data_IF_796495327968
#
_entry.id   IF_796495327968
#
_cell.length_a   1.000
_cell.length_b   1.000
_cell.length_c   1.000
_cell.angle_alpha   90.00
_cell.angle_beta   90.00
_cell.angle_gamma   90.00
#
_symmetry.space_group_name_H-M   'P 1'
#
loop_
_entity.id
_entity.type
_entity.pdbx_description
1 polymer ?
#
# COMPACT_ATOMS: atom_id res chain seq x y z
N UNK A 1 9.07 -6.18 15.31
CA UNK A 1 9.38 -5.23 14.36
C UNK A 1 8.85 -6.31 13.00
N UNK A 2 8.11 -5.86 11.88
CA UNK A 2 7.66 -6.65 10.72
C UNK A 2 8.74 -6.48 9.71
N UNK A 3 9.49 -7.79 9.25
CA UNK A 3 9.98 -7.60 8.15
C UNK A 3 9.30 -6.92 6.76
N UNK A 4 10.24 -6.23 6.17
CA UNK A 4 9.68 -5.64 5.14
C UNK A 4 9.14 -6.54 4.00
N UNK A 5 9.21 -7.55 3.97
CA UNK A 5 8.22 -8.46 3.12
C UNK A 5 7.40 -9.26 3.84
N UNK A 6 7.02 -8.62 5.10
CA UNK A 6 5.74 -9.36 6.09
C UNK A 6 4.27 -8.74 5.94
N UNK A 7 3.52 -9.84 6.23
CA UNK A 7 2.12 -9.09 6.24
C UNK A 7 1.35 -8.75 7.57
N UNK A 8 1.31 -7.41 7.80
CA UNK A 8 0.72 -6.90 9.22
C UNK A 8 -0.45 -7.64 9.58
N UNK A 9 -0.47 -7.96 10.52
CA UNK A 9 -1.72 -9.10 10.99
C UNK A 9 -2.51 -8.57 11.67
N UNK A 10 -1.56 -7.16 12.60
CA UNK A 10 -2.69 -6.51 13.53
C UNK A 10 -3.28 -5.41 13.08
N UNK A 11 -4.57 -5.34 12.42
CA UNK A 11 -5.83 -4.27 12.45
C UNK A 11 -7.18 -3.77 13.10
N UNK A 12 -8.09 -4.05 12.33
CA UNK A 12 -7.96 -2.52 11.16
C UNK A 12 -7.21 -1.40 11.83
N UNK A 13 -6.48 -1.30 10.83
CA UNK A 13 -5.92 0.29 10.56
C UNK A 13 -6.02 1.12 9.31
N UNK A 14 -5.43 0.81 8.52
CA UNK A 14 -5.93 0.89 6.90
C UNK A 14 -6.84 0.83 6.18
N UNK A 15 -6.55 1.81 5.19
CA UNK A 15 -7.98 1.41 3.97
C UNK A 15 -8.54 0.28 3.87
N UNK A 16 -7.38 -0.46 3.00
CA UNK A 16 -7.98 -1.77 2.79
C UNK A 16 -7.26 -3.09 3.70
N UNK A 17 -7.59 -2.77 4.87
CA UNK A 17 -7.49 -3.48 6.15
C UNK A 17 -8.44 -4.86 6.00
N UNK A 18 -8.20 -6.12 5.90
CA UNK A 18 -9.54 -7.39 5.75
C UNK A 18 -9.25 -7.86 6.94
N UNK A 19 -8.68 -7.07 8.13
CA UNK A 19 -8.87 -7.44 9.44
C UNK A 19 -10.52 -7.52 10.04
N UNK A 20 -11.36 -8.31 10.86
CA UNK A 20 -12.40 -7.70 11.47
C UNK A 20 -12.49 -6.81 12.48
N UNK A 21 -13.09 -5.57 12.38
CA UNK A 21 -13.17 -4.86 13.94
C UNK A 21 -13.32 -5.52 15.33
N UNK A 22 -12.91 -5.20 16.56
CA UNK A 22 -12.25 -4.26 16.67
C UNK A 22 -10.42 -4.58 16.33
N UNK A 23 -9.78 -3.19 16.57
CA UNK A 23 -7.98 -3.91 15.94
C UNK A 23 -7.63 -4.68 16.98
N UNK A 24 -7.00 -5.88 16.77
CA UNK A 24 -6.14 -6.44 17.08
C UNK A 24 -5.10 -7.63 16.43
N UNK A 25 -4.49 -8.65 16.83
CA UNK A 25 -3.90 -9.78 16.05
C UNK A 25 -4.71 -10.32 15.76
N UNK A 26 -4.88 -10.91 14.46
CA UNK A 26 -5.81 -12.11 13.69
C UNK A 26 -4.69 -12.73 13.03
N UNK A 27 -4.40 -13.46 13.56
CA UNK A 27 -3.48 -14.47 12.58
C UNK A 27 -3.94 -15.14 11.31
N UNK A 28 -3.87 -15.30 10.23
CA UNK A 28 -4.15 -15.51 9.25
C UNK A 28 -5.04 -14.73 8.60
N UNK A 29 -4.89 -13.37 8.96
CA UNK A 29 -5.05 -12.47 8.55
C UNK A 29 -4.23 -11.21 8.01
N UNK A 30 -3.78 -11.13 6.63
CA UNK A 30 -2.58 -10.52 6.63
C UNK A 30 -3.09 -9.39 5.51
N UNK A 31 -2.37 -8.17 5.60
CA UNK A 31 -2.20 -7.11 5.04
C UNK A 31 -0.16 -6.77 4.30
N UNK A 32 -0.52 -5.97 3.08
CA UNK A 32 0.90 -5.60 2.64
C UNK A 32 0.37 -4.64 2.07
N UNK A 33 1.03 -3.22 2.07
CA UNK A 33 0.79 -2.05 0.96
C UNK A 33 2.54 -1.92 0.53
N UNK A 34 2.33 -1.34 -0.71
CA UNK A 34 2.92 -0.92 -1.54
C UNK A 34 3.04 0.25 -2.58
N UNK A 35 3.59 0.51 -3.47
CA UNK A 35 3.60 1.68 -4.02
C UNK A 35 4.24 1.39 -5.47
N UNK A 36 3.96 1.92 -6.44
CA UNK A 36 4.69 1.70 -7.89
C UNK A 36 5.96 2.45 -8.08
N UNK A 37 6.10 3.25 -7.30
CA UNK A 37 7.39 4.22 -6.99
C UNK A 37 7.52 5.01 -5.92
N UNK A 38 8.58 5.62 -6.01
CA UNK A 38 9.44 6.71 -4.32
C UNK A 38 8.19 7.40 -3.93
N UNK A 39 7.69 7.93 -5.27
CA UNK A 39 6.71 9.33 -4.48
C UNK A 39 5.40 8.80 -3.89
N UNK A 40 4.62 8.24 -4.27
CA UNK A 40 3.76 7.76 -3.98
C UNK A 40 4.00 6.47 -2.31
N UNK A 41 4.51 6.02 -2.30
CA UNK A 41 5.31 5.25 -1.00
C UNK A 41 5.62 6.22 -0.16
N UNK A 42 6.36 7.68 -0.55
CA UNK A 42 6.60 8.54 0.48
C UNK A 42 5.66 8.96 0.34
N UNK A 43 4.58 9.62 -0.36
CA UNK A 43 3.21 9.70 0.23
C UNK A 43 2.57 9.71 1.47
N UNK A 44 2.16 7.94 0.89
CA UNK A 44 1.49 7.01 1.81
C UNK A 44 2.02 6.99 3.28
N UNK A 45 3.42 6.97 3.29
CA UNK A 45 4.48 7.02 4.49
C UNK A 45 4.03 7.95 5.16
N UNK A 46 4.05 8.97 5.14
CA UNK A 46 4.15 10.48 5.97
C UNK A 46 3.41 11.64 5.75
N UNK A 47 1.89 10.60 5.04
CA UNK A 47 0.50 11.48 5.05
C UNK A 47 0.17 12.60 5.61
N UNK A 48 0.22 11.76 7.16
CA UNK A 48 0.06 12.52 8.50
C UNK A 48 1.00 14.15 8.89
N UNK A 49 2.44 13.88 9.07
CA UNK A 49 3.16 14.97 9.23
C UNK A 49 3.60 15.73 7.98
N UNK A 50 3.07 15.27 6.97
CA UNK A 50 3.52 16.13 5.55
C UNK A 50 4.91 16.54 5.31
N UNK A 51 5.55 15.95 6.24
CA UNK A 51 7.12 15.74 6.74
C UNK A 51 7.88 14.68 6.63
N UNK A 52 9.08 14.36 5.34
CA UNK A 52 9.61 13.41 5.21
C UNK A 52 10.92 13.65 5.95
N UNK A 53 11.13 12.49 7.11
CA UNK A 53 11.97 12.70 8.18
C UNK A 53 12.91 11.55 8.07
N UNK A 54 13.57 11.63 7.59
CA UNK A 54 14.92 10.91 7.17
C UNK A 54 15.67 9.84 7.86
N UNK A 55 15.53 10.37 9.33
CA UNK A 55 16.68 10.17 10.19
C UNK A 55 15.68 9.07 11.54
N UNK A 56 14.32 10.27 11.57
CA UNK A 56 13.42 9.04 12.87
C UNK A 56 13.20 8.11 12.62
N UNK A 57 13.24 7.41 13.57
CA UNK A 57 12.98 5.56 13.25
C UNK A 57 13.83 5.01 12.22
N UNK A 58 14.84 5.63 11.66
CA UNK A 58 15.97 5.17 10.54
C UNK A 58 15.03 4.39 9.11
N UNK A 59 14.23 5.31 8.17
CA UNK A 59 13.08 4.89 7.14
C UNK A 59 13.91 4.20 6.25
N UNK A 60 13.66 3.14 5.90
CA UNK A 60 14.18 2.42 4.74
C UNK A 60 13.36 3.15 3.25
N UNK A 61 13.82 3.14 1.87
CA UNK A 61 12.99 2.78 0.77
C UNK A 61 13.73 1.49 0.02
N UNK A 62 12.56 0.38 0.39
CA UNK A 62 12.58 -0.64 -0.30
C UNK A 62 12.08 -1.22 -1.54
N UNK A 63 12.73 -1.46 -2.41
CA UNK A 63 11.99 -2.09 -3.86
C UNK A 63 12.23 -3.37 -4.09
N UNK A 64 11.37 -4.32 -4.92
CA UNK A 64 10.95 -5.42 -4.81
C UNK A 64 10.55 -5.78 -6.05
N UNK A 65 11.34 -6.80 -6.77
CA UNK A 65 10.13 -7.41 -7.76
C UNK A 65 9.56 -8.51 -7.34
N UNK A 66 7.95 -9.01 -7.64
CA UNK A 66 7.30 -10.29 -7.00
C UNK A 66 7.88 -11.43 -7.96
N UNK A 67 8.14 -12.65 -7.61
CA UNK A 67 8.32 -13.85 -7.85
C UNK A 67 7.66 -14.33 -9.18
N UNK A 68 6.48 -14.37 -8.81
CA UNK A 68 5.21 -14.49 -10.32
C UNK A 68 4.41 -13.14 -10.45
N UNK A 69 3.67 -13.29 -11.72
CA UNK A 69 2.45 -12.81 -12.05
C UNK A 69 1.61 -12.78 -10.54
N UNK A 70 0.75 -11.27 -9.83
CA UNK A 70 0.14 -11.21 -8.87
C UNK A 70 -1.59 -10.66 -9.92
N UNK A 71 -2.38 -11.44 -9.49
CA UNK A 71 -4.07 -11.88 -9.56
C UNK A 71 -4.40 -10.31 -8.92
N UNK A 72 -4.51 -8.82 -9.21
CA UNK A 72 -4.83 -8.13 -8.59
C UNK A 72 -6.43 -7.42 -8.95
N UNK A 73 -7.38 -7.06 -8.55
CA UNK A 73 -8.42 -6.40 -8.11
C UNK A 73 -8.16 -4.65 -8.56
N UNK A 74 -8.66 -4.53 -10.13
CA UNK A 74 -8.28 -3.20 -10.06
C UNK A 74 -9.55 -2.49 -9.81
N UNK A 75 -9.37 -1.73 -8.72
CA UNK A 75 -10.00 -0.85 -8.14
C UNK A 75 -9.65 0.89 -8.78
N UNK A 76 -8.63 0.56 -9.55
CA UNK A 76 -7.85 2.13 -9.94
C UNK A 76 -9.17 3.12 -11.01
N UNK A 77 -9.28 4.08 -10.49
CA UNK A 77 -10.15 5.12 -11.45
C UNK A 77 -9.45 5.45 -12.90
N UNK A 78 -8.56 5.26 -13.27
CA UNK A 78 -7.80 5.47 -14.67
C UNK A 78 -7.75 4.32 -15.68
N UNK A 79 -8.42 2.74 -14.69
CA UNK A 79 -8.32 1.61 -15.61
C UNK A 79 -9.63 1.40 -16.36
N UNK A 80 -9.36 1.18 -17.67
CA UNK A 80 -10.49 0.72 -18.34
C UNK A 80 -11.39 -0.36 -17.74
N UNK A 81 -11.01 -1.32 -16.69
CA UNK A 81 -11.20 -2.31 -16.17
C UNK A 81 -12.86 -2.64 -15.42
N UNK A 82 -13.82 -0.90 -15.44
CA UNK A 82 -15.01 -0.87 -14.67
C UNK A 82 -15.37 -1.37 -13.30
N UNK A 83 -14.70 -2.28 -12.71
CA UNK A 83 -14.80 -3.18 -11.96
C UNK A 83 -15.64 -2.71 -10.94
N UNK A 84 -15.56 -1.55 -10.40
CA UNK A 84 -16.29 -0.70 -9.25
C UNK A 84 -18.38 -0.45 -9.99
N UNK A 85 -17.49 -0.46 -11.08
CA UNK A 85 -19.07 -0.06 -11.97
C UNK A 85 -20.31 -1.11 -11.66
N UNK A 86 -19.37 -2.80 -11.71
CA UNK A 86 -19.81 -4.23 -12.41
C UNK A 86 -20.54 -4.61 -11.35
N UNK A 87 -19.28 -4.23 -10.17
CA UNK A 87 -19.63 -5.12 -8.55
C UNK A 87 -20.75 -3.75 -7.67
N UNK A 88 -21.78 -3.12 -8.72
CA UNK A 88 -22.52 -2.44 -8.32
C UNK A 88 -21.91 -0.94 -7.52
N UNK A 89 -20.81 -0.91 -7.20
CA UNK A 89 -20.30 -0.05 -6.59
C UNK A 89 -20.08 1.16 -7.26
N UNK A 90 -19.67 2.38 -6.65
CA UNK A 90 -19.60 3.85 -7.01
C UNK A 90 -17.83 4.24 -6.98
N UNK A 91 -17.39 5.20 -7.99
CA UNK A 91 -16.60 5.85 -7.69
C UNK A 91 -15.79 6.31 -6.47
N UNK A 92 -16.45 5.85 -5.36
CA UNK A 92 -15.78 6.64 -3.62
C UNK A 92 -15.23 5.56 -3.06
N UNK A 93 -14.17 4.56 -3.77
CA UNK A 93 -13.62 3.74 -3.63
C UNK A 93 -12.21 4.18 -2.90
N UNK A 94 -12.03 5.72 -3.87
CA UNK A 94 -11.26 6.48 -3.25
C UNK A 94 -10.99 7.29 -2.65
N UNK A 95 -11.77 7.73 -2.50
CA UNK A 95 -12.47 8.82 -0.70
C UNK A 95 -13.23 8.20 0.09
N UNK A 96 -13.70 7.29 0.20
CA UNK A 96 -15.07 6.81 1.03
C UNK A 96 -13.58 6.45 2.49
N UNK A 97 -14.75 6.65 3.48
CA UNK A 97 -13.77 6.12 5.00
C UNK A 97 -13.17 4.92 4.99
N UNK A 98 -12.13 5.10 6.19
CA UNK A 98 -11.46 3.47 6.10
C UNK A 98 -12.38 2.54 6.76
N UNK A 99 -13.67 2.76 7.14
CA UNK A 99 -14.83 1.93 7.67
C UNK A 99 -15.64 1.81 6.68
N UNK A 100 -15.57 2.39 5.24
CA UNK A 100 -16.26 1.66 4.23
C UNK A 100 -15.06 0.72 3.69
N UNK A 101 -14.42 1.17 3.02
CA UNK A 101 -13.15 0.59 1.69
C UNK A 101 -12.67 -1.00 3.18
N UNK A 102 -12.42 -0.74 4.43
CA UNK A 102 -12.18 -2.32 5.24
C UNK A 102 -13.45 -3.22 5.14
N UNK A 103 -14.38 -2.89 5.02
CA UNK A 103 -15.59 -3.63 4.76
C UNK A 103 -15.35 -3.66 3.31
N UNK A 104 -15.30 -3.65 2.42
CA UNK A 104 -15.36 -3.71 1.12
C UNK A 104 -13.85 -5.23 0.89
N UNK A 105 -12.77 -4.50 1.48
CA UNK A 105 -11.49 -5.38 1.41
C UNK A 105 -11.71 -6.60 2.37
N UNK A 106 -12.58 -7.16 3.25
CA UNK A 106 -13.34 -8.31 3.96
C UNK A 106 -13.92 -8.93 2.94
N UNK A 107 -14.96 -8.63 2.65
CA UNK A 107 -15.99 -8.92 1.37
C UNK A 107 -15.33 -9.40 0.03
N UNK A 108 -14.27 -8.90 -0.20
CA UNK A 108 -13.70 -9.30 -1.37
C UNK A 108 -12.79 -10.33 -1.23
N UNK A 109 -11.71 -10.55 0.14
CA UNK A 109 -11.42 -11.57 0.55
C UNK A 109 -11.89 -12.78 1.02
N UNK A 110 -13.10 -12.55 1.62
CA UNK A 110 -14.54 -13.90 1.60
C UNK A 110 -14.58 -14.24 0.46
N UNK A 111 -15.29 -13.19 -0.68
CA UNK A 111 -15.62 -13.75 -1.92
C UNK A 111 -14.41 -14.36 -2.74
N UNK A 112 -13.06 -14.14 -2.51
CA UNK A 112 -12.00 -14.17 -3.66
C UNK A 112 -10.75 -14.80 -2.69
N UNK A 113 -10.59 -15.86 -2.03
CA UNK A 113 -9.87 -16.12 -1.58
C UNK A 113 -8.70 -16.79 -2.01
N UNK A 114 -8.10 -16.78 -3.00
CA UNK A 114 -7.12 -16.21 -3.68
C UNK A 114 -6.73 -15.29 -4.58
N UNK A 115 -7.53 -14.20 -4.48
CA UNK A 115 -6.58 -13.13 -4.84
C UNK A 115 -5.58 -12.38 -4.22
N UNK A 116 -4.43 -12.23 -4.69
CA UNK A 116 -3.35 -11.78 -4.55
C UNK A 116 -3.59 -10.46 -3.50
N UNK A 117 -4.27 -9.57 -4.18
CA UNK A 117 -4.69 -7.93 -3.81
C UNK A 117 -5.51 -7.28 -4.50
N UNK A 118 -5.00 -5.53 -4.19
CA UNK A 118 -5.54 -5.42 -4.29
C UNK A 118 -5.23 -3.50 -5.40
N UNK A 119 -5.60 -3.51 -6.59
CA UNK A 119 -4.62 -2.13 -7.30
C UNK A 119 -5.26 -1.12 -7.01
N UNK A 120 -4.84 -0.10 -6.82
CA UNK A 120 -5.84 1.34 -6.36
C UNK A 120 -4.83 2.61 -6.70
N UNK A 121 -5.64 3.77 -7.08
CA UNK A 121 -4.93 4.96 -6.76
C UNK A 121 -4.44 5.89 -5.49
N UNK A 122 -3.06 6.56 -5.32
CA UNK A 122 -3.07 7.09 -4.33
C UNK A 122 -3.94 8.06 -4.16
N UNK A 123 -4.18 8.55 -2.91
CA UNK A 123 -4.81 9.90 -3.05
C UNK A 123 -4.01 11.32 -3.46
N UNK A 124 -2.48 11.00 -3.32
CA UNK A 124 -1.55 12.22 -3.40
C UNK A 124 -0.45 12.24 -4.98
N UNK A 125 -0.40 11.28 -5.19
CA UNK A 125 -0.14 11.09 -6.84
C UNK A 125 -0.80 10.61 -7.81
N UNK A 126 -1.85 10.13 -7.76
CA UNK A 126 -2.81 9.43 -8.76
C UNK A 126 -1.97 7.87 -9.08
N UNK A 127 -0.95 8.11 -8.52
CA UNK A 127 0.40 7.05 -9.21
C UNK A 127 -0.54 5.69 -8.60
N UNK A 128 -0.23 4.30 -9.10
CA UNK A 128 -0.73 2.80 -8.52
C UNK A 128 -0.19 2.28 -7.34
N UNK A 129 -1.03 2.10 -6.35
CA UNK A 129 -0.41 2.21 -5.23
C UNK A 129 -0.82 0.13 -5.07
N UNK A 130 -1.07 -0.82 -4.01
CA UNK A 130 -1.32 -1.95 -4.11
C UNK A 130 -1.64 -1.72 -2.65
N UNK A 131 -2.51 -3.09 -2.32
CA UNK A 131 -2.78 -3.50 -0.94
C UNK A 131 -2.54 -4.97 -1.30
N UNK A 132 -1.64 -5.87 -0.83
CA UNK A 132 -1.81 -7.47 -1.14
C UNK A 132 -2.59 -8.12 0.55
N UNK A 133 -2.83 -9.11 0.19
CA UNK A 133 -3.46 -10.14 1.25
C UNK A 133 -2.42 -11.29 1.01
N UNK A 134 -2.55 -12.54 2.10
CA UNK A 134 -1.88 -13.60 2.54
C UNK A 134 -1.45 -14.26 1.30
N UNK A 135 -2.44 -14.75 0.37
CA UNK A 135 -1.91 -15.41 -0.80
C UNK A 135 -1.03 -15.15 -1.67
N UNK A 136 -0.43 -13.10 -1.63
CA UNK A 136 0.99 -12.85 -2.63
C UNK A 136 2.03 -12.88 -1.70
N UNK A 137 1.89 -13.62 -0.34
CA UNK A 137 3.24 -13.93 0.18
C UNK A 137 4.19 -15.48 -0.17
N UNK A 138 3.22 -15.64 -1.64
CA UNK A 138 4.22 -16.80 -2.11
C UNK A 138 4.93 -16.52 -2.79
N UNK A 139 4.41 -15.15 -2.67
CA UNK A 139 5.17 -13.98 -4.50
C UNK A 139 6.60 -13.17 -3.61
N UNK A 140 6.15 -12.97 -2.68
CA UNK A 140 6.96 -12.12 -2.19
C UNK A 140 8.94 -12.84 -2.10
N UNK A 141 9.75 -11.87 -2.56
CA UNK A 141 11.04 -12.27 -3.21
C UNK A 141 11.70 -12.63 -1.48
N UNK A 142 12.78 -13.12 -1.48
CA UNK A 142 13.26 -13.66 0.02
C UNK A 142 14.69 -11.98 0.41
N UNK A 143 14.90 -11.45 -0.78
CA UNK A 143 15.85 -10.64 -0.83
C UNK A 143 14.79 -9.04 -1.25
N UNK A 144 15.12 -8.25 -0.77
CA UNK A 144 14.94 -6.87 -1.89
C UNK A 144 15.78 -6.55 -3.05
N UNK A 145 15.31 -5.87 -4.11
CA UNK A 145 16.01 -5.79 -5.35
C UNK A 145 16.83 -4.47 -4.78
N UNK A 146 15.93 -3.30 -3.98
CA UNK A 146 16.74 -2.58 -3.33
C UNK A 146 16.47 -2.44 -1.93
N UNK A 147 17.18 -1.86 -0.68
CA UNK A 147 16.99 -1.08 0.50
C UNK A 147 17.84 -0.66 0.77
N UNK A 148 17.73 1.23 1.10
CA UNK A 148 18.38 2.04 1.35
C UNK A 148 18.10 2.98 2.40
N UNK A 149 18.33 3.32 3.48
CA UNK A 149 18.03 4.07 4.45
C UNK A 149 17.58 5.60 3.89
N UNK A 150 16.87 6.28 4.02
CA UNK A 150 15.86 7.40 3.53
C UNK A 150 17.84 8.86 3.71
N UNK A 151 18.19 8.02 4.66
CA UNK A 151 19.39 9.12 4.52
C UNK A 151 20.49 8.91 3.93
N UNK A 152 20.25 8.00 3.02
CA UNK A 152 21.40 7.30 1.95
C UNK A 152 21.64 9.07 0.58
N UNK A 153 22.31 9.67 0.40
CA UNK A 153 23.09 10.70 -0.22
C UNK A 153 22.32 10.15 -2.04
N UNK A 154 22.59 8.96 -2.28
CA UNK A 154 21.82 8.69 -3.61
C UNK A 154 20.43 8.59 -3.56
N UNK A 155 19.73 9.12 -2.56
CA UNK A 155 17.84 9.03 -2.67
C UNK A 155 17.48 10.70 -2.37
N UNK A 156 19.10 11.57 -1.95
CA UNK A 156 18.58 13.36 -1.66
C UNK A 156 17.54 13.77 -2.76
N UNK A 157 18.41 13.83 -3.72
CA UNK A 157 17.82 14.56 -4.96
C UNK A 157 16.13 13.68 -5.35
N UNK A 158 15.82 12.56 -5.25
CA UNK A 158 14.69 11.91 -5.69
C UNK A 158 13.66 12.14 -4.44
N UNK A 159 13.72 12.12 -3.28
CA UNK A 159 13.59 12.73 -1.81
C UNK A 159 13.09 13.96 -1.98
N UNK A 160 13.88 15.01 -2.52
CA UNK A 160 13.58 16.61 -2.69
C UNK A 160 12.48 16.25 -3.76
N UNK A 161 13.25 15.97 -5.03
CA UNK A 161 11.50 16.55 -5.58
C UNK A 161 10.25 15.69 -5.84
N UNK A 162 10.38 13.87 -4.75
CA UNK A 162 8.96 13.66 -4.42
C UNK A 162 8.59 14.82 -3.72
N UNK A 163 8.96 15.48 -2.15
CA UNK A 163 8.49 16.28 -1.41
C UNK A 163 8.19 17.79 -2.38
N UNK A 164 8.74 18.05 -3.20
CA UNK A 164 8.22 19.42 -3.98
C UNK A 164 6.70 19.18 -4.75
N UNK A 165 7.13 17.61 -5.20
CA UNK A 165 5.35 17.53 -6.08
C UNK A 165 4.35 17.23 -5.04
N UNK A 166 4.67 16.63 -3.90
CA UNK A 166 3.93 16.57 -2.83
C UNK A 166 3.19 17.39 -1.94
N UNK A 167 4.03 18.81 -1.99
CA UNK A 167 4.15 20.06 -1.04
C UNK A 167 4.50 19.63 0.65
N UNK A 168 5.46 18.57 0.57
CA UNK A 168 6.18 18.20 2.02
C UNK A 168 7.46 18.87 2.16
N UNK A 169 7.42 18.82 3.31
CA UNK A 169 9.04 19.45 3.81
C UNK A 169 9.77 18.00 4.07
N UNK A 170 11.20 18.12 4.25
CA UNK A 170 12.11 17.29 4.23
C UNK A 170 12.84 17.32 5.58
N UNK A 171 13.45 16.60 6.63
CA UNK A 171 14.54 16.45 7.47
C UNK A 171 15.41 15.44 7.72
#
# INVERSE_FOLDING_TARGET
MLPWNGFRAHGPHLRFDPHTPPARNQPGTGVWYGASGPTPALAEAFQVGRTIDRWRGAPYLTGLRFTRDMRLLDLATDSTASWPTRAGGTFAISTAPHSITQRWARRITEAFPDLDGLRYNSRFAGEPCIALFLPAASAMPTRPALSLPLSHPGLALRIAGAAQRLGYLVI
#
